data_IF_444727966339
#
_entry.id   IF_444727966339
#
_cell.length_a   1.000
_cell.length_b   1.000
_cell.length_c   1.000
_cell.angle_alpha   90.00
_cell.angle_beta   90.00
_cell.angle_gamma   90.00
#
_symmetry.space_group_name_H-M   'P 1'
#
loop_
_entity.id
_entity.type
_entity.pdbx_description
1 polymer ?
#
# COMPACT_ATOMS: atom_id res chain seq x y z
N UNK A 1 9.89 -15.87 17.70
CA UNK A 1 11.55 -15.51 17.72
C UNK A 1 11.73 -15.34 16.07
N UNK A 2 11.82 -14.14 15.32
CA UNK A 2 12.62 -14.15 13.71
C UNK A 2 13.90 -13.59 13.91
N UNK A 3 14.52 -13.74 13.10
CA UNK A 3 15.66 -13.51 12.77
C UNK A 3 16.19 -13.18 11.06
N UNK A 4 16.19 -12.13 10.49
CA UNK A 4 16.12 -11.78 9.36
C UNK A 4 17.40 -11.39 8.91
N UNK A 5 18.44 -11.39 7.37
CA UNK A 5 19.27 -11.17 6.93
C UNK A 5 18.71 -10.43 5.63
N UNK A 6 18.81 -9.43 5.39
CA UNK A 6 18.48 -9.10 4.15
C UNK A 6 19.39 -8.10 3.27
N UNK A 7 20.24 -8.47 2.09
CA UNK A 7 21.05 -8.03 1.57
C UNK A 7 20.55 -7.57 0.28
N UNK A 8 20.87 -5.94 -0.22
CA UNK A 8 20.15 -5.34 -1.34
C UNK A 8 21.58 -4.59 -1.74
N UNK A 9 22.00 -5.20 -3.49
CA UNK A 9 22.67 -3.75 -4.35
C UNK A 9 22.51 -3.82 -5.56
N UNK A 10 22.55 -2.32 -5.72
CA UNK A 10 21.79 -1.99 -7.26
C UNK A 10 22.63 -1.13 -7.93
N UNK A 11 22.92 -1.07 -8.72
CA UNK A 11 24.15 -0.43 -9.24
C UNK A 11 23.30 -0.11 -10.55
N UNK A 12 23.39 1.66 -11.14
CA UNK A 12 23.03 2.29 -12.06
C UNK A 12 24.25 2.78 -12.77
N UNK A 13 24.26 2.56 -14.34
CA UNK A 13 24.53 3.37 -14.58
C UNK A 13 23.86 4.56 -15.83
N UNK A 14 24.14 5.54 -15.66
CA UNK A 14 23.22 7.21 -16.36
C UNK A 14 24.28 7.91 -17.10
N UNK A 15 24.45 7.67 -18.54
CA UNK A 15 24.99 8.46 -20.09
C UNK A 15 23.92 9.59 -19.75
N UNK A 16 24.42 10.88 -19.44
CA UNK A 16 24.17 12.06 -20.33
C UNK A 16 23.95 11.92 -21.96
N UNK A 17 22.94 11.84 -22.69
CA UNK A 17 23.28 12.03 -24.10
C UNK A 17 23.96 13.75 -24.16
N UNK A 18 24.37 14.54 -23.69
CA UNK A 18 25.07 15.74 -23.46
C UNK A 18 26.05 15.74 -23.58
N UNK A 19 26.78 15.16 -21.83
CA UNK A 19 27.50 15.27 -20.80
C UNK A 19 28.59 14.07 -21.14
N UNK A 20 29.88 14.34 -21.14
CA UNK A 20 31.10 13.94 -21.13
C UNK A 20 31.04 13.08 -20.08
N UNK A 21 30.45 12.80 -19.25
CA UNK A 21 30.46 12.25 -17.86
C UNK A 21 30.05 10.97 -17.34
N UNK A 22 30.18 9.69 -17.39
CA UNK A 22 29.64 8.55 -16.93
C UNK A 22 28.97 8.64 -16.15
N UNK A 23 27.24 8.62 -15.26
CA UNK A 23 27.67 8.49 -13.69
C UNK A 23 27.02 7.22 -13.48
N UNK A 24 28.21 6.72 -12.39
CA UNK A 24 27.80 5.74 -11.36
C UNK A 24 27.14 5.36 -10.30
N UNK A 25 25.87 4.82 -9.95
CA UNK A 25 25.47 4.70 -8.77
C UNK A 25 25.63 3.01 -8.48
N UNK A 26 26.03 3.37 -7.25
CA UNK A 26 26.54 2.09 -6.81
C UNK A 26 26.09 1.85 -4.80
N UNK A 27 25.15 1.35 -4.59
CA UNK A 27 24.13 1.32 -3.37
C UNK A 27 24.53 -0.26 -2.63
N UNK A 28 24.69 -0.60 -1.63
CA UNK A 28 24.71 -1.44 -1.07
C UNK A 28 24.27 -1.62 0.35
N UNK A 29 23.23 -2.12 0.57
CA UNK A 29 22.19 -1.69 2.56
C UNK A 29 22.36 -3.28 2.70
N UNK A 30 22.44 -3.52 3.62
CA UNK A 30 22.37 -4.70 4.43
C UNK A 30 21.63 -4.29 5.85
N UNK A 31 20.61 -5.45 6.08
CA UNK A 31 20.16 -4.97 7.21
C UNK A 31 19.71 -6.59 7.59
N UNK A 32 19.66 -6.34 8.90
CA UNK A 32 19.58 -7.22 10.45
C UNK A 32 18.97 -7.37 11.14
N UNK A 33 18.32 -7.48 11.59
CA UNK A 33 16.77 -7.42 12.48
C UNK A 33 16.29 -8.78 13.11
N UNK A 34 16.20 -8.61 14.29
CA UNK A 34 15.17 -9.88 15.89
C UNK A 34 14.06 -8.86 16.10
N UNK A 35 13.26 -9.71 15.95
CA UNK A 35 11.69 -9.77 16.35
C UNK A 35 11.06 -10.89 16.88
N UNK A 36 11.09 -10.12 18.12
CA UNK A 36 10.62 -10.90 18.92
C UNK A 36 8.83 -10.38 19.51
N UNK A 37 7.81 -11.21 19.54
CA UNK A 37 6.26 -11.11 19.87
C UNK A 37 6.30 -12.21 21.12
N UNK A 38 5.66 -11.59 21.64
CA UNK A 38 4.86 -12.28 23.35
C UNK A 38 3.43 -11.92 23.12
N UNK A 39 2.39 -13.41 23.20
CA UNK A 39 1.13 -12.61 23.32
C UNK A 39 0.51 -13.33 24.05
N UNK A 40 -0.78 -13.14 24.79
CA UNK A 40 -1.37 -13.53 26.20
C UNK A 40 -2.80 -13.64 25.97
N UNK A 41 -3.26 -14.69 25.78
CA UNK A 41 -5.10 -14.34 25.50
C UNK A 41 -5.84 -15.16 26.26
N UNK A 42 -6.83 -14.78 26.73
CA UNK A 42 -7.55 -14.84 28.12
C UNK A 42 -9.27 -14.92 27.26
N UNK A 43 -9.87 -16.46 27.29
CA UNK A 43 -11.55 -16.02 27.20
C UNK A 43 -12.30 -16.17 28.41
N UNK A 44 -13.03 -15.39 29.03
CA UNK A 44 -13.54 -15.66 30.03
C UNK A 44 -14.76 -16.41 29.54
N UNK A 45 -15.69 -16.70 30.25
CA UNK A 45 -17.06 -17.54 30.39
C UNK A 45 -17.99 -16.87 29.74
N UNK A 46 -18.34 -15.20 29.22
CA UNK A 46 -19.38 -14.75 29.07
C UNK A 46 -18.49 -14.87 27.27
N UNK A 47 -17.69 -15.43 26.92
CA UNK A 47 -17.14 -15.22 25.47
C UNK A 47 -16.51 -13.70 25.29
N UNK A 48 -16.51 -13.08 26.45
CA UNK A 48 -15.41 -12.06 26.17
C UNK A 48 -13.53 -12.49 26.03
N UNK A 49 -12.94 -12.16 24.99
CA UNK A 49 -11.97 -12.37 24.81
C UNK A 49 -10.89 -11.13 25.01
N UNK A 50 -9.71 -11.17 26.17
CA UNK A 50 -8.78 -10.37 26.61
C UNK A 50 -7.64 -10.93 26.11
N UNK A 51 -7.09 -10.02 25.23
CA UNK A 51 -5.37 -10.38 25.19
C UNK A 51 -4.59 -8.98 25.33
N UNK A 52 -3.20 -9.25 25.41
CA UNK A 52 -2.34 -8.84 25.94
C UNK A 52 -0.76 -8.74 24.74
N UNK A 53 -0.72 -8.06 23.95
CA UNK A 53 0.42 -8.31 23.03
C UNK A 53 1.50 -7.20 23.58
N UNK A 54 3.12 -7.96 23.10
CA UNK A 54 4.45 -7.15 22.87
C UNK A 54 4.79 -7.32 21.68
N UNK A 55 5.43 -6.64 21.27
CA UNK A 55 6.18 -7.09 19.61
C UNK A 55 7.35 -5.72 19.98
N UNK A 56 8.59 -6.61 20.03
CA UNK A 56 9.94 -5.65 19.67
C UNK A 56 10.33 -6.01 18.16
N UNK A 57 11.23 -5.40 17.71
CA UNK A 57 12.19 -5.33 16.65
C UNK A 57 13.27 -4.57 16.48
N UNK A 58 14.47 -5.40 16.78
CA UNK A 58 15.87 -4.13 17.20
C UNK A 58 16.28 -4.93 15.96
N UNK A 59 16.66 -3.82 14.93
CA UNK A 59 17.62 -3.72 13.60
C UNK A 59 18.50 -3.27 13.56
N UNK A 60 19.64 -3.51 12.38
CA UNK A 60 20.55 -2.68 12.10
C UNK A 60 21.00 -2.89 10.76
N UNK A 61 20.77 -1.78 10.28
CA UNK A 61 21.32 -1.30 8.89
C UNK A 61 21.96 -0.82 8.61
N UNK A 62 22.89 -1.02 7.44
CA UNK A 62 24.32 -0.65 6.97
C UNK A 62 24.29 -0.07 5.80
N UNK A 63 23.96 0.92 4.90
CA UNK A 63 24.16 1.45 3.68
C UNK A 63 25.32 1.94 3.34
N UNK A 64 25.86 1.60 2.31
CA UNK A 64 27.30 2.28 1.50
C UNK A 64 26.69 3.01 0.31
N UNK A 65 27.15 3.79 -0.29
CA UNK A 65 26.79 4.39 -1.13
C UNK A 65 27.97 4.82 -2.42
N UNK A 66 27.95 5.16 -3.19
CA UNK A 66 28.97 5.47 -4.31
C UNK A 66 30.92 6.69 -3.80
N UNK A 67 30.27 7.26 -2.91
CA UNK A 67 31.15 8.13 -1.86
C UNK A 67 32.28 6.99 -1.48
N UNK A 68 33.37 7.18 -1.10
CA UNK A 68 34.49 6.14 -0.35
C UNK A 68 34.12 6.86 1.45
N UNK A 69 33.01 7.43 1.57
CA UNK A 69 32.99 7.91 2.73
C UNK A 69 32.38 6.72 4.03
N UNK A 70 32.71 6.50 5.10
CA UNK A 70 32.22 5.95 5.63
C UNK A 70 30.47 4.96 5.94
N UNK A 71 30.28 3.98 6.24
CA UNK A 71 28.97 3.21 5.93
C UNK A 71 28.11 3.78 6.53
N UNK A 72 26.96 4.16 6.71
CA UNK A 72 26.26 4.58 7.09
C UNK A 72 25.30 3.57 7.95
N UNK A 73 25.62 3.90 9.25
CA UNK A 73 25.13 2.58 10.25
C UNK A 73 23.71 3.43 11.25
N UNK A 74 22.36 2.83 10.81
CA UNK A 74 21.47 2.71 11.64
C UNK A 74 21.24 1.56 12.28
N UNK A 75 20.59 2.27 13.54
CA UNK A 75 20.55 1.09 14.36
C UNK A 75 18.56 1.54 15.09
N UNK A 76 17.49 0.77 15.02
CA UNK A 76 16.14 0.84 14.86
C UNK A 76 15.90 -0.14 16.60
N UNK A 77 15.11 1.04 16.94
CA UNK A 77 14.50 -0.25 18.16
C UNK A 77 13.04 0.58 18.03
N UNK A 78 11.84 -0.62 17.84
CA UNK A 78 10.59 -0.68 17.73
C UNK A 78 10.01 -1.15 18.86
N UNK A 79 9.21 -0.78 19.95
CA UNK A 79 8.57 -1.36 21.03
C UNK A 79 7.04 -0.98 20.68
N UNK A 80 5.92 -2.28 20.53
CA UNK A 80 4.74 -2.19 20.60
C UNK A 80 3.94 -3.31 21.65
N UNK A 81 3.26 -2.60 22.72
CA UNK A 81 2.84 -3.02 23.88
C UNK A 81 1.28 -2.67 23.45
N UNK A 82 0.26 -3.90 23.39
CA UNK A 82 -1.12 -2.97 23.39
C UNK A 82 -1.91 -4.51 24.23
N UNK A 83 -3.09 -3.80 24.25
CA UNK A 83 -4.82 -4.59 24.74
C UNK A 83 -5.37 -4.91 24.20
N UNK A 84 -6.02 -5.85 23.72
CA UNK A 84 -7.40 -5.70 23.06
C UNK A 84 -8.47 -6.46 23.71
N UNK A 85 -9.53 -6.10 23.88
CA UNK A 85 -11.05 -6.59 23.87
C UNK A 85 -11.84 -6.66 23.05
N UNK A 86 -12.00 -8.19 22.83
CA UNK A 86 -13.38 -8.33 22.29
C UNK A 86 -14.50 -8.90 22.67
N UNK A 87 -15.64 -8.74 22.61
CA UNK A 87 -16.86 -8.98 23.00
C UNK A 87 -18.19 -9.18 21.75
N UNK A 88 -18.74 -9.91 22.18
CA UNK A 88 -20.49 -10.37 21.55
C UNK A 88 -21.24 -9.63 22.21
N UNK A 89 -21.95 -9.02 21.84
CA UNK A 89 -23.57 -8.76 22.84
C UNK A 89 -24.70 -9.17 21.83
N UNK A 90 -25.28 -9.77 21.67
CA UNK A 90 -26.15 -10.09 21.15
C UNK A 90 -25.80 -10.73 19.62
N UNK A 91 -26.69 -9.41 18.97
CA UNK A 91 -26.02 -9.39 17.21
C UNK A 91 -24.78 -8.63 16.95
N UNK A 92 -24.17 -8.09 17.91
CA UNK A 92 -23.43 -6.85 18.18
C UNK A 92 -21.55 -7.38 18.53
N UNK A 93 -20.47 -7.14 17.78
CA UNK A 93 -19.35 -7.50 17.84
C UNK A 93 -18.55 -6.20 17.71
N UNK A 94 -17.84 -6.10 19.15
CA UNK A 94 -17.14 -4.98 19.82
C UNK A 94 -15.68 -5.57 19.98
N UNK A 95 -14.38 -5.07 19.10
CA UNK A 95 -13.47 -5.26 19.26
C UNK A 95 -12.67 -3.77 19.52
N UNK A 96 -12.13 -3.29 20.58
CA UNK A 96 -11.59 -2.41 21.11
C UNK A 96 -9.88 -2.93 21.43
N UNK A 97 -9.20 -1.98 20.65
CA UNK A 97 -7.36 -1.91 20.79
C UNK A 97 -6.68 -1.60 21.00
N UNK A 98 -6.34 -1.18 21.81
CA UNK A 98 -5.09 0.50 22.76
C UNK A 98 -3.76 -0.05 22.76
N UNK A 99 -2.47 0.57 22.67
CA UNK A 99 -1.48 0.29 22.65
C UNK A 99 -0.58 1.38 22.57
N UNK A 100 1.12 1.15 22.29
CA UNK A 100 1.38 2.38 22.97
C UNK A 100 2.75 1.61 22.28
N UNK A 101 3.23 2.46 20.90
CA UNK A 101 4.32 2.34 20.19
C UNK A 101 5.80 3.27 20.67
N UNK A 102 6.80 2.89 20.61
CA UNK A 102 8.26 2.89 20.71
C UNK A 102 9.23 2.87 20.25
N UNK A 103 9.15 4.14 19.17
CA UNK A 103 10.43 4.24 18.31
C UNK A 103 11.90 4.74 18.87
N UNK A 104 12.60 4.20 18.32
CA UNK A 104 14.32 4.51 18.58
C UNK A 104 15.21 4.56 17.37
N UNK A 105 15.33 5.71 16.56
CA UNK A 105 16.24 5.62 15.77
C UNK A 105 17.83 6.52 16.52
N UNK A 106 18.96 5.85 15.90
CA UNK A 106 20.04 6.03 16.12
C UNK A 106 21.26 6.20 15.39
N UNK A 107 21.52 7.20 14.43
CA UNK A 107 22.08 6.94 13.40
C UNK A 107 23.60 7.95 14.06
N UNK A 108 25.24 7.62 14.23
CA UNK A 108 26.03 8.51 14.51
C UNK A 108 25.91 8.83 15.83
N UNK A 109 26.16 10.41 16.00
CA UNK A 109 25.66 11.07 16.81
C UNK A 109 23.91 11.57 17.05
N UNK A 110 23.18 11.35 15.91
CA UNK A 110 22.36 11.69 15.86
C UNK A 110 21.20 10.84 15.94
N UNK A 111 20.01 11.02 17.44
CA UNK A 111 19.21 10.30 17.81
C UNK A 111 17.81 10.56 17.68
N UNK A 112 16.68 9.68 17.87
CA UNK A 112 15.49 10.44 17.98
C UNK A 112 14.20 8.98 18.64
N UNK A 113 13.43 9.69 19.58
CA UNK A 113 12.65 9.03 20.34
C UNK A 113 11.14 9.51 20.15
N UNK A 114 10.27 8.48 19.50
CA UNK A 114 9.17 9.07 19.19
C UNK A 114 8.37 8.04 19.94
N UNK A 115 7.67 8.49 20.41
CA UNK A 115 6.43 7.40 21.45
C UNK A 115 4.99 8.06 20.93
N UNK A 116 4.11 6.77 20.79
CA UNK A 116 2.65 6.95 20.37
C UNK A 116 1.82 6.57 20.52
N UNK A 117 0.21 6.52 20.49
CA UNK A 117 -0.70 5.82 20.83
C UNK A 117 -0.58 5.31 19.70
N UNK A 118 -1.55 4.23 19.68
CA UNK A 118 -2.22 3.15 18.53
C UNK A 118 -3.26 2.36 19.02
N UNK A 119 -4.85 2.92 18.32
CA UNK A 119 -6.03 2.13 18.77
C UNK A 119 -6.75 2.30 17.89
N UNK A 120 -7.84 1.32 17.66
CA UNK A 120 -8.62 0.79 17.04
C UNK A 120 -9.97 0.54 18.00
N UNK A 121 -11.18 0.81 17.15
CA UNK A 121 -12.18 0.51 17.31
C UNK A 121 -12.93 -0.05 16.50
N UNK A 122 -13.42 -1.46 16.64
CA UNK A 122 -14.07 -2.55 15.21
C UNK A 122 -15.38 -2.64 15.78
N UNK A 123 -16.60 -2.50 15.43
CA UNK A 123 -17.86 -2.54 15.32
C UNK A 123 -18.56 -3.68 14.42
N UNK A 124 -19.57 -4.11 14.58
CA UNK A 124 -19.90 -5.07 13.50
C UNK A 124 -20.81 -5.44 14.39
N UNK A 125 -22.60 -5.20 13.56
CA UNK A 125 -23.63 -5.16 13.96
C UNK A 125 -24.36 -6.08 12.85
N UNK A 126 -24.90 -7.12 13.40
CA UNK A 126 -25.89 -7.58 12.20
C UNK A 126 -27.73 -7.38 12.80
N UNK A 127 -27.91 -6.35 11.55
CA UNK A 127 -29.59 -5.81 12.01
C UNK A 127 -30.33 -6.95 11.67
N UNK A 128 -30.46 -7.42 10.12
CA UNK A 128 -30.99 -8.95 9.63
C UNK A 128 -30.18 -10.18 9.38
N UNK A 129 -30.82 -11.07 9.20
CA UNK A 129 -29.73 -12.32 8.82
C UNK A 129 -29.17 -11.81 7.39
N UNK A 130 -29.94 -10.56 6.60
CA UNK A 130 -29.42 -9.69 5.48
C UNK A 130 -29.25 -8.51 5.24
N UNK A 131 -29.14 -7.68 6.19
CA UNK A 131 -28.68 -6.40 6.55
C UNK A 131 -27.78 -6.61 8.08
N UNK A 132 -26.13 -5.93 7.91
CA UNK A 132 -25.22 -5.42 8.73
C UNK A 132 -24.58 -4.56 8.44
N UNK A 133 -24.23 -3.74 9.43
CA UNK A 133 -23.54 -2.60 9.50
C UNK A 133 -22.08 -3.01 10.13
N UNK A 134 -20.79 -1.79 9.56
CA UNK A 134 -19.62 -2.27 10.04
C UNK A 134 -19.34 -0.84 10.35
N UNK A 135 -17.92 -0.56 11.32
CA UNK A 135 -17.63 0.58 11.78
C UNK A 135 -15.93 0.35 12.41
N UNK A 136 -15.44 1.06 11.29
CA UNK A 136 -13.88 1.11 11.80
C UNK A 136 -13.56 2.22 12.25
N UNK A 137 -12.67 2.60 13.30
CA UNK A 137 -12.14 3.42 13.53
C UNK A 137 -10.34 3.18 13.94
N UNK A 138 -9.42 3.85 13.22
CA UNK A 138 -8.26 3.60 13.58
C UNK A 138 -7.38 4.69 14.01
N UNK A 139 -6.38 4.64 14.94
CA UNK A 139 -4.98 5.90 14.95
C UNK A 139 -3.69 4.84 14.80
N UNK A 140 -3.17 5.08 14.14
CA UNK A 140 -1.37 4.28 14.25
C UNK A 140 -0.65 5.58 13.82
N UNK A 141 0.73 5.62 14.36
CA UNK A 141 1.38 5.91 13.48
C UNK A 141 1.97 5.46 12.26
N UNK A 142 3.19 6.53 11.52
CA UNK A 142 3.21 6.15 10.28
C UNK A 142 4.99 6.06 10.80
N UNK A 143 5.50 4.78 10.26
CA UNK A 143 6.89 4.92 10.72
C UNK A 143 8.03 5.95 9.51
N UNK A 144 8.54 6.53 10.46
CA UNK A 144 9.67 7.12 9.35
C UNK A 144 10.75 6.02 8.90
N UNK A 145 11.05 6.28 7.75
CA UNK A 145 12.21 5.33 7.05
C UNK A 145 13.66 6.08 7.55
N UNK A 146 14.61 4.67 8.12
CA UNK A 146 15.68 5.60 8.22
C UNK A 146 16.26 6.35 6.90
N UNK A 147 16.46 6.33 6.33
CA UNK A 147 16.82 6.90 4.68
C UNK A 147 16.34 8.45 4.35
N UNK A 148 14.98 8.81 4.93
CA UNK A 148 14.22 10.10 5.19
C UNK A 148 14.85 11.20 6.23
N UNK A 149 15.48 10.37 7.65
CA UNK A 149 15.74 10.91 8.70
C UNK A 149 17.52 11.44 8.83
N UNK A 150 18.08 10.86 7.96
CA UNK A 150 19.15 10.81 7.99
C UNK A 150 20.09 12.17 6.79
N UNK A 151 20.24 13.12 7.12
CA UNK A 151 20.93 14.47 6.60
C UNK A 151 22.45 13.93 5.93
N UNK A 152 21.55 13.01 4.60
CA UNK A 152 22.88 12.73 3.79
C UNK A 152 22.68 12.99 2.49
N UNK A 153 23.43 13.81 1.32
CA UNK A 153 23.51 14.39 0.40
C UNK A 153 23.68 13.31 -0.48
N UNK A 154 23.09 12.80 -1.66
CA UNK A 154 23.16 11.63 -2.53
C UNK A 154 22.76 12.09 -3.67
N UNK A 155 23.48 12.79 -4.89
CA UNK A 155 23.23 12.61 -6.03
C UNK A 155 22.76 11.09 -6.79
N UNK A 156 21.62 11.13 -7.50
CA UNK A 156 20.85 10.36 -7.96
C UNK A 156 21.11 10.46 -9.36
N UNK A 157 21.41 11.77 -9.92
CA UNK A 157 21.52 11.65 -11.45
C UNK A 157 21.72 13.09 -11.85
N UNK A 158 22.15 13.52 -12.63
CA UNK A 158 23.22 15.06 -12.86
C UNK A 158 22.01 16.47 -12.58
N UNK A 159 20.65 15.43 -12.21
CA UNK A 159 19.71 16.66 -11.80
C UNK A 159 18.79 16.88 -10.72
N UNK A 160 19.47 15.75 -10.43
CA UNK A 160 18.81 15.15 -8.96
C UNK A 160 19.72 14.44 -7.54
N UNK A 161 19.42 15.42 -6.56
CA UNK A 161 20.19 15.33 -5.24
C UNK A 161 18.89 14.62 -4.40
N UNK A 162 19.27 13.71 -3.68
CA UNK A 162 18.27 13.21 -2.58
C UNK A 162 18.90 13.61 -1.14
N UNK A 163 18.38 14.05 0.30
CA UNK A 163 18.83 14.70 1.38
C UNK A 163 17.69 13.70 1.99
N UNK A 164 17.71 13.59 3.00
CA UNK A 164 16.98 13.36 4.57
C UNK A 164 16.95 14.52 5.60
N UNK A 165 15.99 14.46 5.93
CA UNK A 165 15.52 15.48 6.97
C UNK A 165 15.65 14.99 8.35
N UNK A 166 16.20 15.09 9.50
CA UNK A 166 16.55 15.12 10.69
C UNK A 166 15.32 15.81 11.63
N UNK A 167 14.76 16.97 11.08
CA UNK A 167 14.03 17.93 11.83
C UNK A 167 12.27 17.07 11.25
N UNK A 168 12.28 15.66 10.90
CA UNK A 168 10.65 15.03 10.60
C UNK A 168 9.96 14.90 11.94
N UNK A 169 9.06 15.48 12.06
CA UNK A 169 7.72 14.68 13.13
C UNK A 169 6.98 13.51 12.42
N UNK A 170 6.65 12.64 13.33
CA UNK A 170 6.59 11.30 13.22
C UNK A 170 5.02 11.48 12.59
N UNK A 171 4.59 11.21 10.99
CA UNK A 171 3.21 10.85 11.02
C UNK A 171 2.08 10.06 11.36
N UNK A 172 1.31 10.50 11.64
CA UNK A 172 0.23 10.02 12.05
C UNK A 172 -1.29 9.68 11.67
N UNK A 173 -1.61 8.59 11.54
CA UNK A 173 -2.66 8.47 10.29
C UNK A 173 -4.10 7.84 11.17
N UNK A 174 -5.20 8.60 10.93
CA UNK A 174 -6.79 8.42 11.51
C UNK A 174 -7.51 7.84 10.41
N UNK A 175 -8.22 7.21 10.53
CA UNK A 175 -9.00 6.51 9.38
C UNK A 175 -10.58 6.23 10.14
N UNK A 176 -11.59 6.48 9.11
CA UNK A 176 -13.11 6.20 9.62
C UNK A 176 -13.38 5.85 8.77
N UNK A 177 -13.76 3.96 8.95
CA UNK A 177 -14.55 3.44 7.87
C UNK A 177 -15.87 3.13 8.39
N UNK A 178 -16.85 3.55 7.85
CA UNK A 178 -18.60 3.12 7.73
C UNK A 178 -19.41 2.03 6.87
N UNK A 179 -19.48 0.62 7.00
CA UNK A 179 -20.55 0.13 5.72
C UNK A 179 -21.57 0.21 6.26
N UNK A 180 -22.56 -0.47 5.44
CA UNK A 180 -23.95 -0.40 5.19
C UNK A 180 -24.50 -1.92 4.24
N UNK A 181 -24.25 -3.23 4.55
CA UNK A 181 -24.66 -3.93 3.55
C UNK A 181 -25.89 -4.44 3.66
N UNK A 182 -26.79 -4.48 2.49
CA UNK A 182 -28.07 -5.14 2.32
C UNK A 182 -28.05 -5.93 1.38
N UNK A 183 -28.57 -7.07 1.28
CA UNK A 183 -28.47 -8.45 0.40
C UNK A 183 -30.10 -8.68 0.46
N UNK A 184 -30.55 -8.79 -1.23
CA UNK A 184 -32.08 -9.08 -1.66
C UNK A 184 -32.00 -10.26 -2.12
N UNK A 185 -32.56 -11.13 -1.73
CA UNK A 185 -32.14 -12.24 -2.60
C UNK A 185 -30.13 -12.46 -2.88
N UNK A 186 -30.65 -12.67 -4.52
CA UNK A 186 -29.29 -12.72 -4.74
C UNK A 186 -28.53 -11.38 -5.48
N UNK A 187 -28.99 -10.10 -5.08
CA UNK A 187 -28.56 -9.08 -4.86
C UNK A 187 -27.72 -8.09 -3.89
N UNK A 188 -26.54 -7.76 -3.49
CA UNK A 188 -25.76 -7.42 -2.50
C UNK A 188 -25.76 -5.77 -2.88
N UNK A 189 -25.20 -4.47 -1.94
CA UNK A 189 -25.62 -3.72 -1.99
C UNK A 189 -24.66 -2.98 -0.91
N UNK A 190 -23.75 -2.46 -1.27
CA UNK A 190 -23.17 -1.93 -0.06
C UNK A 190 -22.33 -0.40 -0.15
N UNK A 191 -23.15 0.52 0.34
CA UNK A 191 -22.55 2.23 0.58
C UNK A 191 -21.60 2.03 1.73
N UNK A 192 -20.34 2.67 1.19
CA UNK A 192 -19.14 2.91 2.19
C UNK A 192 -18.73 4.22 2.48
N UNK A 193 -18.47 4.78 3.00
CA UNK A 193 -17.58 5.80 3.53
C UNK A 193 -16.44 5.72 3.99
N UNK A 194 -15.15 6.13 3.54
CA UNK A 194 -14.00 6.28 4.28
C UNK A 194 -13.30 7.49 4.41
N UNK A 195 -12.76 8.11 5.53
CA UNK A 195 -12.31 9.50 6.04
C UNK A 195 -11.41 9.19 6.25
N UNK A 196 -10.15 9.61 6.01
CA UNK A 196 -8.51 9.48 6.25
C UNK A 196 -8.25 10.78 6.39
N UNK A 197 -7.52 11.17 7.73
CA UNK A 197 -6.62 12.30 7.52
C UNK A 197 -5.37 12.21 8.34
N UNK A 198 -4.61 12.46 7.87
CA UNK A 198 -2.38 12.52 8.28
C UNK A 198 -2.18 13.61 8.54
N UNK A 199 -1.79 13.59 9.64
CA UNK A 199 -0.80 14.30 10.54
C UNK A 199 0.36 14.85 10.26
N UNK A 200 1.55 15.36 9.85
CA UNK A 200 2.61 15.70 9.64
C UNK A 200 3.04 14.37 8.33
N UNK A 201 2.20 13.80 7.72
CA UNK A 201 2.48 13.27 6.47
C UNK A 201 3.58 13.68 5.66
N UNK A 202 4.61 12.62 5.20
CA UNK A 202 5.57 13.45 4.87
C UNK A 202 5.10 13.86 3.22
N UNK A 203 5.64 14.57 2.54
CA UNK A 203 5.89 14.88 1.10
C UNK A 203 7.16 15.47 0.92
N UNK A 204 7.41 15.36 -0.75
CA UNK A 204 9.10 15.55 -0.99
C UNK A 204 9.13 17.45 -1.56
N UNK A 205 9.85 17.66 -0.76
CA UNK A 205 10.27 19.52 -1.36
C UNK A 205 11.39 19.28 -2.36
N UNK A 206 11.45 20.19 -2.86
CA UNK A 206 12.39 20.69 -4.35
C UNK A 206 13.20 21.52 -3.78
N UNK A 207 14.26 22.19 -3.86
CA UNK A 207 14.83 23.12 -3.88
C UNK A 207 16.22 22.58 -4.74
N UNK A 208 16.40 23.88 -5.69
CA UNK A 208 17.33 24.25 -6.43
C UNK A 208 18.88 24.31 -5.78
N UNK A 209 19.77 23.64 -5.92
CA UNK A 209 21.15 24.13 -5.42
C UNK A 209 22.34 24.16 -6.63
N UNK A 210 23.18 25.72 -6.45
CA UNK A 210 23.98 26.36 -7.06
C UNK A 210 25.13 25.26 -6.94
N UNK A 211 25.49 24.85 -5.97
CA UNK A 211 26.74 24.21 -5.58
C UNK A 211 26.43 22.41 -6.45
N UNK A 212 25.80 22.08 -6.23
CA UNK A 212 25.37 20.61 -6.90
C UNK A 212 24.79 20.90 -8.48
N UNK A 213 24.39 22.33 -9.05
CA UNK A 213 23.44 22.11 -10.20
C UNK A 213 22.23 21.18 -10.55
N UNK A 214 21.71 21.28 -9.49
CA UNK A 214 20.71 19.84 -9.28
C UNK A 214 19.59 20.38 -8.50
N UNK A 215 18.56 19.55 -8.54
CA UNK A 215 17.37 19.78 -7.32
C UNK A 215 17.56 18.89 -6.24
N UNK A 216 17.62 19.25 -4.93
CA UNK A 216 17.67 18.69 -3.63
C UNK A 216 16.33 18.35 -3.44
N UNK A 217 16.22 17.06 -3.32
CA UNK A 217 14.79 16.19 -3.21
C UNK A 217 15.18 16.07 -1.34
N UNK A 218 13.73 16.97 -0.43
CA UNK A 218 13.99 16.77 0.71
C UNK A 218 12.56 16.57 1.51
N UNK A 219 12.59 15.06 1.98
CA UNK A 219 11.51 15.01 2.70
C UNK A 219 10.94 15.98 3.78
N UNK A 220 9.81 16.41 3.84
CA UNK A 220 8.84 17.60 4.46
C UNK A 220 7.80 17.14 5.31
N UNK A 221 7.36 17.27 6.54
CA UNK A 221 5.74 16.91 6.99
C UNK A 221 4.63 18.22 6.48
N UNK A 222 3.94 17.28 5.76
CA UNK A 222 2.32 18.18 5.39
C UNK A 222 1.79 18.55 7.00
N UNK A 223 1.33 20.07 6.94
CA UNK A 223 0.41 19.87 8.10
C UNK A 223 -0.71 19.37 8.35
N UNK A 224 -1.49 18.81 6.80
CA UNK A 224 -2.10 17.97 7.00
C UNK A 224 -2.40 17.09 5.14
N UNK A 225 -3.02 16.25 5.51
CA UNK A 225 -3.50 15.39 4.05
C UNK A 225 -4.75 14.70 4.36
N UNK A 226 -5.98 15.08 4.27
CA UNK A 226 -7.48 14.56 3.85
C UNK A 226 -8.07 13.72 2.82
N UNK A 227 -8.22 12.67 3.05
CA UNK A 227 -9.20 12.04 2.37
C UNK A 227 -10.88 11.56 2.28
N UNK A 228 -11.45 11.86 1.81
CA UNK A 228 -13.23 11.44 1.99
C UNK A 228 -13.40 10.79 0.44
N UNK A 229 -13.73 9.33 1.07
CA UNK A 229 -14.29 8.32 -0.38
C UNK A 229 -15.30 7.93 0.17
N UNK A 230 -16.89 8.58 -1.01
CA UNK A 230 -17.76 7.92 -0.87
C UNK A 230 -17.93 6.95 -1.95
N UNK A 231 -18.05 5.01 -1.82
CA UNK A 231 -17.98 4.04 -2.21
C UNK A 231 -19.43 3.65 -2.23
N UNK A 232 -19.71 3.07 -3.55
CA UNK A 232 -20.88 2.35 -4.03
C UNK A 232 -20.70 0.96 -4.57
N UNK A 233 -20.66 0.10 -4.08
CA UNK A 233 -20.34 -1.45 -4.10
C UNK A 233 -21.82 -2.03 -4.38
N UNK A 234 -22.10 -2.77 -5.73
CA UNK A 234 -23.05 -3.11 -5.94
C UNK A 234 -22.86 -4.88 -6.41
N UNK A 235 -23.55 -5.86 -6.28
CA UNK A 235 -23.24 -7.19 -6.43
C UNK A 235 -24.44 -8.17 -6.82
N UNK A 236 -24.74 -9.30 -7.90
CA UNK A 236 -25.34 -9.87 -8.51
C UNK A 236 -25.45 -10.82 -8.51
N UNK A 237 -25.09 -12.52 -8.15
CA UNK A 237 -24.61 -13.73 -8.45
C UNK A 237 -25.70 -14.81 -8.46
N UNK A 238 -24.84 -15.66 -9.65
CA UNK A 238 -26.40 -17.20 -9.94
C UNK A 238 -27.38 -16.36 -10.34
N UNK A 239 -27.41 -15.19 -11.19
CA UNK A 239 -28.68 -14.05 -11.66
C UNK A 239 -29.19 -15.69 -12.98
N UNK A 240 -30.39 -16.01 -13.26
CA UNK A 240 -30.54 -16.84 -13.88
C UNK A 240 -29.52 -18.24 -13.89
N UNK A 241 -29.14 -18.44 -12.88
CA UNK A 241 -28.09 -20.08 -12.50
C UNK A 241 -26.55 -19.82 -13.21
N UNK A 242 -26.77 -18.78 -13.71
CA UNK A 242 -25.44 -18.45 -14.55
C UNK A 242 -24.68 -16.98 -14.88
N UNK A 243 -25.30 -15.98 -14.12
CA UNK A 243 -24.78 -14.82 -14.64
C UNK A 243 -24.03 -14.32 -12.94
N UNK A 244 -23.29 -13.52 -12.95
CA UNK A 244 -22.40 -12.63 -11.81
C UNK A 244 -22.08 -11.31 -12.38
N UNK A 245 -22.60 -10.17 -11.74
CA UNK A 245 -22.19 -9.45 -11.99
C UNK A 245 -21.53 -8.61 -10.90
N UNK A 246 -20.75 -7.65 -11.08
CA UNK A 246 -20.06 -6.67 -9.91
C UNK A 246 -19.57 -5.43 -10.15
N UNK A 247 -19.96 -4.58 -8.94
CA UNK A 247 -19.25 -3.07 -9.89
C UNK A 247 -19.64 -2.36 -8.69
N UNK A 248 -18.47 -1.36 -9.08
CA UNK A 248 -18.04 -0.35 -7.86
C UNK A 248 -17.99 1.27 -8.38
N UNK A 249 -18.52 2.21 -7.95
CA UNK A 249 -18.40 3.89 -8.12
C UNK A 249 -17.53 3.97 -6.78
N UNK A 250 -16.54 5.17 -6.71
CA UNK A 250 -16.07 5.41 -6.14
C UNK A 250 -15.76 7.14 -6.37
N UNK A 251 -15.99 7.79 -5.51
CA UNK A 251 -15.67 9.65 -5.26
C UNK A 251 -15.22 10.13 -4.46
N UNK A 252 -13.65 10.61 -5.15
CA UNK A 252 -12.71 10.69 -3.58
C UNK A 252 -12.52 12.58 -3.37
N UNK A 253 -12.25 13.14 -2.57
CA UNK A 253 -12.22 14.06 -2.60
C UNK A 253 -10.83 14.31 -1.81
N UNK A 254 -9.69 14.76 -2.03
CA UNK A 254 -8.25 14.90 -1.04
C UNK A 254 -8.33 16.46 -1.26
N UNK A 255 -7.62 16.42 -0.34
CA UNK A 255 -6.95 17.78 0.08
C UNK A 255 -5.71 17.97 1.11
N UNK A 256 -4.20 18.22 0.44
CA UNK A 256 -3.31 18.86 1.09
C UNK A 256 -2.79 20.09 1.72
N UNK A 257 -2.05 20.03 2.67
CA UNK A 257 -1.58 21.72 3.10
C UNK A 257 0.02 21.41 3.69
N UNK A 258 0.86 22.73 2.98
CA UNK A 258 1.98 22.97 3.18
C UNK A 258 1.89 23.36 4.60
N UNK A 259 3.04 23.46 5.45
CA UNK A 259 3.56 24.36 6.34
C UNK A 259 3.46 25.45 6.22
N UNK A 260 4.05 25.82 4.81
CA UNK A 260 3.70 27.49 4.15
C UNK A 260 2.29 27.98 3.73
N UNK A 261 1.52 27.11 4.15
CA UNK A 261 0.11 27.42 3.96
C UNK A 261 -0.41 27.08 2.27
N UNK A 262 -0.11 26.96 1.41
CA UNK A 262 -0.51 26.64 0.17
C UNK A 262 -1.01 24.97 0.47
N UNK A 263 -2.37 25.29 -0.77
CA UNK A 263 -2.78 23.64 -0.42
C UNK A 263 -3.52 23.06 -1.67
N UNK A 264 -3.42 21.75 -2.04
CA UNK A 264 -3.72 21.30 -3.12
C UNK A 264 -4.91 20.49 -3.09
N UNK A 265 -6.47 20.27 -3.87
CA UNK A 265 -7.52 19.87 -3.84
C UNK A 265 -7.94 19.21 -4.85
N UNK A 266 -8.33 17.97 -5.14
CA UNK A 266 -8.52 16.96 -5.78
C UNK A 266 -9.67 15.90 -5.79
N UNK A 267 -10.39 15.93 -6.68
CA UNK A 267 -11.87 15.73 -6.54
C UNK A 267 -11.92 13.99 -8.07
N UNK A 268 -12.21 13.43 -7.83
CA UNK A 268 -12.37 12.21 -8.69
C UNK A 268 -13.18 11.19 -8.69
N UNK A 269 -13.56 10.41 -9.77
CA UNK A 269 -14.04 9.24 -9.78
C UNK A 269 -13.40 8.51 -10.40
N UNK A 270 -13.58 6.86 -9.86
CA UNK A 270 -12.83 6.10 -10.04
C UNK A 270 -14.43 4.97 -10.27
N UNK A 271 -13.76 3.92 -10.82
CA UNK A 271 -14.96 2.28 -10.57
C UNK A 271 -14.51 1.44 -11.46
N UNK A 272 -15.35 0.08 -11.14
CA UNK A 272 -15.39 -0.67 -12.21
C UNK A 272 -16.07 -1.76 -12.15
N UNK A 273 -16.92 -2.48 -13.11
CA UNK A 273 -18.10 -3.00 -13.66
C UNK A 273 -17.24 -4.59 -14.17
N UNK A 274 -17.75 -5.45 -13.44
CA UNK A 274 -17.67 -6.63 -14.18
C UNK A 274 -18.62 -7.87 -14.47
N UNK A 275 -19.06 -8.18 -15.73
CA UNK A 275 -19.85 -9.41 -15.62
C UNK A 275 -19.14 -10.69 -16.21
N UNK A 276 -20.00 -11.77 -15.53
CA UNK A 276 -19.39 -13.45 -15.57
C UNK A 276 -20.44 -13.89 -15.83
N UNK A 277 -20.07 -14.64 -17.07
CA UNK A 277 -20.85 -15.83 -17.13
C UNK A 277 -20.50 -17.09 -17.34
N UNK A 278 -21.30 -18.61 -16.59
CA UNK A 278 -20.57 -19.20 -16.51
C UNK A 278 -22.13 -20.35 -16.96
N UNK A 279 -21.14 -21.47 -17.79
CA UNK A 279 -22.55 -22.20 -18.30
C UNK A 279 -21.70 -24.12 -18.50
N UNK A 280 -21.83 -25.26 -17.62
CA UNK A 280 -21.53 -25.88 -17.96
C UNK A 280 -19.68 -25.90 -17.76
N UNK A 281 -18.72 -26.15 -18.93
CA UNK A 281 -17.32 -26.72 -19.05
C UNK A 281 -17.61 -25.01 -19.27
N UNK A 282 -17.88 -23.92 -19.58
CA UNK A 282 -17.39 -22.80 -20.51
C UNK A 282 -17.77 -21.94 -19.41
N UNK A 283 -16.97 -20.90 -19.29
CA UNK A 283 -16.74 -19.37 -18.58
C UNK A 283 -16.72 -18.03 -19.42
N UNK A 284 -16.77 -17.59 -19.10
CA UNK A 284 -16.55 -16.03 -19.82
C UNK A 284 -16.76 -14.70 -19.19
N UNK A 285 -16.10 -13.75 -19.25
CA UNK A 285 -16.96 -12.09 -18.64
C UNK A 285 -15.96 -11.03 -18.95
N UNK A 286 -16.12 -10.42 -19.20
CA UNK A 286 -16.08 -8.96 -19.24
C UNK A 286 -15.54 -7.87 -17.90
N UNK A 287 -15.31 -7.06 -18.22
CA UNK A 287 -14.10 -6.57 -16.75
C UNK A 287 -13.84 -4.81 -17.85
N UNK A 288 -14.42 -3.75 -17.09
CA UNK A 288 -13.91 -2.35 -17.04
C UNK A 288 -13.75 -1.31 -16.00
N UNK A 289 -12.43 -1.25 -15.61
CA UNK A 289 -11.81 -0.66 -14.51
C UNK A 289 -11.80 0.87 -15.15
N UNK A 290 -12.37 2.12 -14.79
CA UNK A 290 -11.72 3.30 -15.26
C UNK A 290 -10.87 4.10 -14.05
N UNK A 291 -9.83 4.56 -14.38
CA UNK A 291 -9.22 4.95 -13.26
C UNK A 291 -9.39 6.41 -13.33
N UNK A 292 -9.83 6.65 -12.05
CA UNK A 292 -9.73 8.55 -11.29
C UNK A 292 -8.27 8.51 -10.83
N UNK A 293 -7.99 9.96 -10.85
CA UNK A 293 -6.79 10.41 -9.93
C UNK A 293 -6.65 10.29 -8.54
N UNK A 294 -5.33 10.17 -7.85
CA UNK A 294 -5.21 9.75 -6.78
C UNK A 294 -3.99 10.81 -6.06
N UNK A 295 -4.26 11.59 -5.20
CA UNK A 295 -3.28 12.40 -4.46
C UNK A 295 -2.78 11.53 -3.29
N UNK A 296 -1.13 10.85 -2.80
CA UNK A 296 -1.33 10.99 -1.82
C UNK A 296 0.12 11.53 -1.44
N UNK A 297 0.35 12.70 -0.37
CA UNK A 297 1.32 13.65 -0.29
C UNK A 297 0.73 14.75 -1.20
N UNK A 298 2.28 15.09 -1.61
CA UNK A 298 2.19 16.02 -2.83
C UNK A 298 2.10 15.34 -4.11
N UNK A 299 2.03 14.39 -4.48
CA UNK A 299 1.53 13.15 -5.75
C UNK A 299 0.38 12.85 -6.30
N UNK A 300 -0.03 13.39 -7.19
CA UNK A 300 -0.84 12.88 -7.85
C UNK A 300 -0.44 11.59 -8.70
N UNK A 301 -1.74 10.80 -8.96
CA UNK A 301 -1.15 9.91 -9.66
C UNK A 301 -2.49 9.12 -10.28
N UNK A 302 -2.23 8.75 -11.72
CA UNK A 302 -3.50 7.84 -12.28
C UNK A 302 -3.22 6.75 -13.06
N UNK A 303 -3.44 5.65 -12.44
CA UNK A 303 -3.48 4.69 -13.23
C UNK A 303 -3.96 4.56 -14.41
N UNK A 304 -3.56 3.09 -15.37
CA UNK A 304 -4.16 3.27 -16.44
C UNK A 304 -5.94 2.49 -16.22
N UNK A 305 -6.96 2.61 -17.45
CA UNK A 305 -8.30 2.30 -17.51
C UNK A 305 -8.07 1.38 -18.21
N UNK A 306 -8.26 -0.17 -17.48
CA UNK A 306 -8.14 -1.28 -18.08
C UNK A 306 -8.97 -1.73 -18.19
N UNK A 307 -9.24 -2.64 -19.56
CA UNK A 307 -10.25 -3.63 -20.12
C UNK A 307 -10.43 -4.98 -20.12
N UNK A 308 -10.53 -5.83 -19.86
CA UNK A 308 -10.63 -7.23 -20.12
C UNK A 308 -11.62 -8.32 -20.45
N UNK A 309 -11.56 -8.43 -21.50
CA UNK A 309 -12.60 -9.91 -22.01
C UNK A 309 -11.81 -11.22 -22.18
N UNK A 310 -12.63 -12.42 -21.67
CA UNK A 310 -12.06 -13.72 -21.36
C UNK A 310 -13.25 -14.94 -21.50
N UNK A 311 -12.32 -15.32 -21.72
CA UNK A 311 -13.18 -17.30 -22.09
C UNK A 311 -12.66 -18.09 -21.48
N UNK A 312 -12.92 -18.83 -21.21
CA UNK A 312 -12.05 -20.50 -20.88
C UNK A 312 -13.39 -21.28 -21.27
N UNK A 313 -13.02 -22.89 -21.25
CA UNK A 313 -13.17 -23.74 -22.09
C UNK A 313 -12.79 -25.14 -20.47
N UNK A 314 -13.37 -26.03 -20.19
CA UNK A 314 -13.04 -27.00 -19.55
C UNK A 314 -13.34 -27.88 -19.54
N UNK A 315 -12.54 -28.79 -20.91
CA UNK A 315 -13.15 -29.74 -21.67
C UNK A 315 -13.29 -31.02 -21.02
N UNK A 316 -12.80 -31.36 -19.61
CA UNK A 316 -12.54 -32.01 -18.79
C UNK A 316 -11.17 -31.57 -17.49
N UNK A 317 -11.10 -32.52 -16.34
CA UNK A 317 -10.42 -32.32 -15.11
C UNK A 317 -9.17 -31.91 -16.01
N UNK A 318 -8.62 -32.10 -16.07
CA UNK A 318 -7.10 -32.09 -16.94
C UNK A 318 -6.68 -30.84 -17.90
N UNK A 319 -8.08 -30.73 -18.64
CA UNK A 319 -7.73 -29.79 -19.47
C UNK A 319 -8.13 -28.27 -19.35
N UNK A 320 -7.56 -26.80 -19.46
CA UNK A 320 -8.29 -25.31 -19.74
C UNK A 320 -7.60 -24.62 -20.56
N UNK A 321 -8.14 -24.68 -21.33
CA UNK A 321 -8.00 -23.75 -22.79
C UNK A 321 -8.52 -22.56 -22.42
N UNK A 322 -8.09 -21.15 -22.51
CA UNK A 322 -8.51 -19.74 -22.36
C UNK A 322 -7.86 -18.80 -23.12
N UNK A 323 -8.90 -18.38 -23.72
CA UNK A 323 -8.40 -17.07 -24.34
C UNK A 323 -8.96 -15.43 -23.35
N UNK A 324 -7.83 -14.36 -23.42
CA UNK A 324 -7.90 -13.06 -23.11
C UNK A 324 -7.70 -12.28 -24.02
N UNK A 325 -8.63 -10.83 -23.92
CA UNK A 325 -8.13 -9.99 -24.53
C UNK A 325 -7.70 -8.39 -23.69
N UNK A 326 -7.64 -8.09 -23.59
CA UNK A 326 -6.78 -6.56 -22.68
C UNK A 326 -6.62 -5.45 -23.38
N UNK A 327 -7.13 -4.24 -22.66
CA UNK A 327 -7.10 -3.18 -22.98
C UNK A 327 -7.95 -2.76 -24.03
N UNK A 328 -9.06 -3.05 -24.61
CA UNK A 328 -10.16 -3.41 -25.40
C UNK A 328 -10.13 -1.75 -26.01
N UNK A 329 -10.45 -0.72 -24.89
CA UNK A 329 -11.19 0.55 -25.33
C UNK A 329 -9.72 1.41 -24.77
N UNK A 330 -8.07 0.76 -24.71
CA UNK A 330 -7.38 1.69 -24.37
C UNK A 330 -6.29 1.92 -25.61
N UNK A 331 -6.62 2.65 -26.23
CA UNK A 331 -5.80 2.33 -27.38
C UNK A 331 -4.01 3.01 -27.23
N UNK A 332 -3.92 3.39 -25.93
CA UNK A 332 -2.63 4.00 -25.60
C UNK A 332 -1.82 2.62 -24.95
N UNK A 333 -2.32 1.81 -24.22
CA UNK A 333 -2.68 0.49 -23.92
C UNK A 333 -2.38 0.81 -22.24
N UNK A 334 -1.52 0.09 -21.91
CA UNK A 334 -1.18 0.46 -20.36
C UNK A 334 -0.60 1.70 -20.24
N UNK A 335 -1.08 2.54 -19.08
CA UNK A 335 -0.60 3.89 -18.79
C UNK A 335 -0.08 4.38 -17.37
N UNK A 336 0.51 5.01 -17.12
CA UNK A 336 0.98 5.94 -16.24
C UNK A 336 1.00 7.31 -16.13
N UNK A 337 0.10 7.98 -15.37
CA UNK A 337 0.45 9.43 -14.62
C UNK A 337 0.49 9.68 -13.52
N UNK A 338 1.53 10.45 -13.47
CA UNK A 338 2.31 10.71 -12.24
C UNK A 338 2.41 12.72 -12.16
N UNK A 339 1.77 13.26 -11.08
CA UNK A 339 2.23 14.55 -11.38
C UNK A 339 2.74 14.66 -9.94
N UNK A 340 3.99 15.28 -9.40
CA UNK A 340 4.67 15.75 -8.39
C UNK A 340 4.66 17.48 -8.12
N UNK A 341 4.07 18.17 -7.19
CA UNK A 341 3.83 19.38 -7.19
C UNK A 341 4.39 19.93 -5.89
N UNK A 342 5.06 21.03 -5.71
CA UNK A 342 5.68 21.30 -4.63
C UNK A 342 5.59 22.63 -4.81
N UNK A 343 6.20 23.63 -3.37
CA UNK A 343 6.10 25.15 -3.97
C UNK A 343 7.87 25.21 -4.82
N UNK A 344 7.62 26.09 -5.31
CA UNK A 344 8.80 26.31 -6.56
C UNK A 344 8.66 25.06 -7.71
N UNK A 345 7.78 24.22 -7.49
CA UNK A 345 8.84 22.88 -8.05
C UNK A 345 7.28 22.11 -8.74
N UNK A 346 7.45 21.88 -10.24
CA UNK A 346 6.24 20.86 -10.46
C UNK A 346 6.91 20.10 -11.75
N UNK A 347 6.77 18.53 -11.48
CA UNK A 347 7.36 17.69 -12.62
C UNK A 347 5.79 16.62 -12.42
N UNK A 348 6.05 16.40 -14.40
CA UNK A 348 4.77 15.68 -14.75
C UNK A 348 5.83 14.43 -15.63
N UNK A 349 5.33 13.05 -15.09
CA UNK A 349 5.86 11.74 -15.63
C UNK A 349 4.75 11.11 -16.00
N UNK A 350 4.33 10.84 -17.70
CA UNK A 350 3.27 10.51 -18.35
C UNK A 350 3.93 9.32 -19.38
N UNK A 351 3.41 8.03 -19.14
CA UNK A 351 4.44 6.72 -19.66
C UNK A 351 2.98 5.87 -20.43
N UNK A 352 3.03 5.14 -21.16
CA UNK A 352 2.27 4.78 -22.50
C UNK A 352 2.79 3.57 -22.93
N UNK A 353 2.75 2.34 -22.54
CA UNK A 353 3.12 0.93 -23.28
C UNK A 353 2.03 0.48 -24.82
N UNK A 354 2.33 1.10 -25.37
CA UNK A 354 1.06 0.95 -26.69
C UNK A 354 0.89 -0.55 -27.07
N UNK A 355 2.27 -1.77 -27.10
CA UNK A 355 2.50 -3.32 -27.59
C UNK A 355 0.76 -3.52 -26.59
N UNK A 356 0.58 -3.00 -25.31
CA UNK A 356 -0.29 -3.73 -24.55
C UNK A 356 -1.24 -3.66 -25.25
N UNK A 357 -1.71 -2.67 -25.80
CA UNK A 357 -2.93 -2.23 -26.27
C UNK A 357 -3.44 -3.46 -27.37
N UNK A 358 -5.02 -3.55 -27.38
CA UNK A 358 -5.55 -4.75 -27.97
C UNK A 358 -4.69 -6.23 -28.17
N UNK A 359 -4.15 -6.67 -26.61
CA UNK A 359 -3.03 -7.63 -26.77
C UNK A 359 -4.06 -8.90 -26.25
N UNK A 360 -3.95 -10.07 -27.36
CA UNK A 360 -4.64 -11.25 -26.92
C UNK A 360 -3.76 -12.09 -26.55
N UNK A 361 -3.98 -13.05 -25.49
CA UNK A 361 -3.50 -13.76 -25.33
C UNK A 361 -4.45 -15.36 -25.19
N UNK A 362 -3.67 -16.26 -25.94
CA UNK A 362 -4.75 -17.72 -25.83
C UNK A 362 -3.53 -18.98 -24.42
N UNK A 363 -4.14 -19.50 -23.72
CA UNK A 363 -3.38 -20.26 -22.73
C UNK A 363 -4.22 -21.47 -22.67
N UNK A 364 -3.17 -22.53 -22.77
CA UNK A 364 -3.78 -24.20 -22.62
C UNK A 364 -2.81 -24.33 -21.71
N UNK A 365 -3.52 -25.18 -20.56
CA UNK A 365 -3.07 -25.29 -18.80
C UNK A 365 -3.51 -27.36 -18.96
N UNK A 366 -2.40 -27.65 -19.09
CA UNK A 366 -2.89 -29.33 -18.39
C UNK A 366 -2.43 -29.41 -16.92
N UNK A 367 -3.24 -30.44 -16.54
CA UNK A 367 -3.16 -30.32 -14.77
C UNK A 367 -3.36 -31.85 -15.04
N UNK A 368 -2.05 -32.42 -14.24
CA UNK A 368 -1.73 -33.87 -13.08
C UNK A 368 -1.51 -33.50 -12.17
N UNK A 369 -1.95 -34.81 -11.13
CA UNK A 369 -1.89 -34.95 -9.69
C UNK A 369 -1.66 -36.29 -10.26
N UNK A 370 -0.15 -36.10 -9.72
CA UNK A 370 -0.03 -37.69 -8.88
C UNK A 370 0.30 -38.08 -7.64
N UNK A 371 0.27 -39.20 -7.07
CA UNK A 371 0.26 -39.79 -5.73
C UNK A 371 -0.71 -39.22 -4.93
N UNK A 372 -0.83 -39.66 -3.46
CA UNK A 372 -1.61 -39.14 -2.61
C UNK A 372 -1.65 -37.79 -2.09
N UNK A 373 -3.13 -37.43 -1.78
CA UNK A 373 -3.12 -35.78 -1.57
C UNK A 373 -2.27 -35.64 -0.06
N UNK A 374 -1.09 -35.03 0.28
CA UNK A 374 -0.79 -34.54 1.23
C UNK A 374 -1.32 -33.43 1.95
N UNK A 375 -2.43 -34.00 2.70
CA UNK A 375 -2.77 -32.49 3.68
C UNK A 375 -1.86 -31.62 4.36
N UNK A 376 -1.02 -30.72 4.31
CA UNK A 376 -0.41 -30.71 5.20
C UNK A 376 -1.44 -30.08 6.55
N UNK A 377 -0.45 -30.56 7.61
CA UNK A 377 -1.09 -30.01 8.91
C UNK A 377 -1.13 -28.78 8.51
N UNK A 378 -2.08 -28.19 8.94
CA UNK A 378 -2.26 -26.24 9.12
C UNK A 378 -1.77 -25.76 10.34
N UNK A 379 -0.07 -26.29 10.75
CA UNK A 379 0.60 -25.35 11.32
C UNK A 379 0.52 -23.83 10.62
N UNK A 380 -0.22 -22.74 11.24
CA UNK A 380 -0.14 -21.73 10.57
C UNK A 380 1.13 -21.26 11.45
N UNK A 381 2.05 -21.38 10.76
CA UNK A 381 3.73 -20.33 11.30
C UNK A 381 3.55 -18.77 10.19
N UNK A 382 2.64 -18.25 10.25
CA UNK A 382 2.54 -16.77 10.03
C UNK A 382 4.10 -15.88 10.76
N UNK A 383 5.16 -16.77 10.19
CA UNK A 383 6.50 -15.69 10.09
C UNK A 383 6.24 -14.80 9.29
N UNK A 384 5.91 -13.36 9.19
CA UNK A 384 5.70 -12.32 8.54
C UNK A 384 6.98 -11.84 8.52
N UNK A 385 7.65 -12.45 7.73
CA UNK A 385 9.32 -11.28 7.46
C UNK A 385 9.30 -10.31 6.10
N UNK A 386 8.31 -9.45 6.82
CA UNK A 386 8.24 -8.13 5.96
C UNK A 386 9.28 -7.13 6.34
N UNK A 387 10.33 -7.26 6.91
CA UNK A 387 11.37 -6.73 7.34
C UNK A 387 12.04 -6.50 6.41
N UNK A 388 12.23 -5.71 5.24
CA UNK A 388 13.56 -5.27 4.09
C UNK A 388 14.12 -4.15 4.39
N UNK A 389 15.41 -4.33 3.71
CA UNK A 389 16.47 -3.44 4.01
C UNK A 389 15.76 -2.02 2.44
N UNK A 390 15.44 -0.88 3.28
CA UNK A 390 15.26 0.52 1.89
C UNK A 390 16.46 1.16 1.71
N UNK A 391 16.86 1.68 0.67
CA UNK A 391 17.83 2.84 0.11
C UNK A 391 16.59 3.95 -0.60
N UNK A 392 17.10 4.59 -0.76
CA UNK A 392 16.69 5.78 -1.51
C UNK A 392 16.45 5.10 -2.99
N UNK A 393 15.36 4.98 -3.25
CA UNK A 393 14.71 4.75 -5.03
C UNK A 393 13.77 5.37 -5.20
N UNK A 394 13.95 6.44 -6.18
CA UNK A 394 13.17 7.48 -6.98
C UNK A 394 12.49 6.42 -8.28
N UNK A 395 12.37 5.28 -8.06
CA UNK A 395 11.78 4.48 -9.32
C UNK A 395 11.05 3.73 -8.80
N UNK A 396 9.79 3.92 -8.00
CA UNK A 396 8.70 3.25 -7.87
C UNK A 396 7.71 3.75 -7.83
#
# INVERSE_FOLDING_TARGET
MANTDYNMQRNYTYVAPSAQEEYIYDTRSRRRSLITTAVYSHIFQNKTTFELGYTNTVARTVNRYNTPDEPYRVNQLNNHVYAQLQKGIGNVWITLNTGMQIDYIKEGSLSRNYIHNASSIDLSWTIRRNMWVSFNANYKPIMIEPSQFIDHQQKLSPYRVTSGNPNLRKPQHWSLVADYTVKVGKISVTPQIVYNRNHYLLATSYEYSSEWNAFVEKPVNLSYDNCLIGRLQASAQEIAGMFNFHGSIDYWHSGIRWAGGESMRLNTVSGYVQAQWYYRQWAAGVSYNFAGKRSLGNVVSKSDSYSTLWASWHPNNHWTLSARWTYMFSPRGWTMYKETTAPGYQSIYDRSIRNSANAVFITATYSCQFGDIFRPSSRNRTINNRDKAKTYTSFE
#
